data_IF_152215031989
#
_entry.id   IF_152215031989
#
_cell.length_a   1.000
_cell.length_b   1.000
_cell.length_c   1.000
_cell.angle_alpha   90.00
_cell.angle_beta   90.00
_cell.angle_gamma   90.00
#
_symmetry.space_group_name_H-M   'P 1'
#
loop_
_entity.id
_entity.type
_entity.pdbx_description
1 polymer ?
#
# COMPACT_ATOMS: atom_id res chain seq x y z
N UNK A 1 6.51 53.39 -94.78
CA UNK A 1 6.68 52.69 -93.46
C UNK A 1 7.44 51.38 -93.46
N UNK A 2 8.08 50.97 -92.93
CA UNK A 2 8.93 49.89 -93.26
C UNK A 2 9.88 49.76 -92.15
N UNK A 3 9.87 49.09 -91.39
CA UNK A 3 10.61 48.48 -90.27
C UNK A 3 11.62 47.95 -90.91
N UNK A 4 12.91 47.71 -90.43
CA UNK A 4 14.13 47.04 -90.64
C UNK A 4 14.17 45.52 -90.05
N UNK A 5 14.51 44.74 -90.86
CA UNK A 5 14.71 43.23 -91.12
C UNK A 5 15.05 43.12 -89.84
N UNK A 6 16.18 44.02 -89.33
CA UNK A 6 16.80 43.43 -87.47
C UNK A 6 16.10 43.88 -86.77
N UNK A 7 15.46 44.86 -86.97
CA UNK A 7 14.43 45.16 -85.63
C UNK A 7 13.14 44.38 -85.40
N UNK A 8 12.97 43.58 -86.69
CA UNK A 8 11.55 42.30 -86.14
C UNK A 8 12.21 41.51 -86.00
N UNK A 9 13.75 41.01 -86.19
CA UNK A 9 14.20 39.70 -85.38
C UNK A 9 14.82 39.84 -84.01
N UNK A 10 14.99 40.86 -83.61
CA UNK A 10 15.18 41.49 -82.26
C UNK A 10 14.28 41.65 -81.76
N UNK A 11 12.75 42.33 -81.78
CA UNK A 11 11.84 41.98 -81.54
C UNK A 11 11.05 40.67 -81.65
N UNK A 12 11.42 39.31 -81.98
CA UNK A 12 10.79 38.36 -82.23
C UNK A 12 11.30 37.56 -81.36
N UNK A 13 12.64 37.78 -81.18
CA UNK A 13 13.54 37.37 -79.83
C UNK A 13 13.44 37.74 -78.07
N UNK A 14 12.78 38.92 -78.19
CA UNK A 14 12.82 39.24 -76.68
C UNK A 14 11.16 38.97 -76.32
N UNK A 15 10.28 38.70 -77.58
CA UNK A 15 8.72 38.21 -77.26
C UNK A 15 9.10 36.98 -77.19
N UNK A 16 10.31 35.83 -77.69
CA UNK A 16 10.48 34.68 -77.45
C UNK A 16 11.08 34.64 -75.73
N UNK A 17 11.65 35.88 -75.42
CA UNK A 17 12.33 35.20 -74.23
C UNK A 17 11.05 35.72 -73.22
N UNK A 18 10.46 36.87 -73.42
CA UNK A 18 9.32 37.16 -72.79
C UNK A 18 8.27 36.11 -72.33
N UNK A 19 7.93 35.36 -73.75
CA UNK A 19 7.16 33.95 -72.98
C UNK A 19 7.66 32.72 -72.53
N UNK A 20 9.01 32.68 -73.06
CA UNK A 20 9.72 31.68 -71.57
C UNK A 20 9.98 32.04 -70.22
N UNK A 21 9.97 33.24 -70.18
CA UNK A 21 9.75 33.84 -68.74
C UNK A 21 8.37 33.44 -67.60
N UNK A 22 7.53 34.24 -68.80
CA UNK A 22 5.74 33.83 -68.37
C UNK A 22 6.12 32.60 -68.09
N UNK A 23 6.23 31.81 -69.09
CA UNK A 23 6.28 30.08 -69.04
C UNK A 23 6.39 29.60 -67.59
N UNK A 24 7.76 29.94 -67.42
CA UNK A 24 8.47 29.25 -66.33
C UNK A 24 7.62 30.18 -64.78
N UNK A 25 7.55 31.28 -64.57
CA UNK A 25 7.08 31.64 -63.59
C UNK A 25 5.50 31.02 -63.31
N UNK A 26 4.47 31.23 -64.33
CA UNK A 26 3.39 30.72 -64.54
C UNK A 26 3.33 28.70 -63.97
N UNK A 27 4.55 28.36 -64.28
CA UNK A 27 5.27 27.23 -64.22
C UNK A 27 5.00 26.81 -62.67
N UNK A 28 5.78 27.65 -61.95
CA UNK A 28 6.00 28.18 -60.41
C UNK A 28 4.72 28.23 -60.37
N UNK A 29 4.29 29.38 -60.20
CA UNK A 29 2.72 29.44 -59.61
C UNK A 29 1.22 28.56 -59.98
N UNK A 30 1.90 27.72 -60.57
CA UNK A 30 0.80 26.80 -60.79
C UNK A 30 1.05 25.19 -59.44
N UNK A 31 2.01 25.69 -59.02
CA UNK A 31 2.55 24.25 -57.78
C UNK A 31 3.25 24.68 -56.28
N UNK A 32 3.35 25.83 -56.00
CA UNK A 32 3.54 26.41 -54.91
C UNK A 32 3.30 27.89 -54.10
N UNK A 33 2.69 27.95 -53.53
CA UNK A 33 1.89 29.29 -52.66
C UNK A 33 2.90 30.50 -52.90
N UNK A 34 1.79 31.72 -53.75
CA UNK A 34 2.96 32.62 -54.42
C UNK A 34 1.52 34.03 -53.96
N UNK A 35 2.22 34.91 -53.43
CA UNK A 35 1.76 35.85 -52.85
C UNK A 35 2.82 37.10 -53.02
N UNK A 36 2.10 38.71 -53.92
CA UNK A 36 3.01 39.68 -54.41
C UNK A 36 2.52 40.77 -53.44
N UNK A 37 3.31 41.37 -53.09
CA UNK A 37 2.97 42.79 -52.33
C UNK A 37 3.76 44.09 -52.80
N UNK A 38 2.98 45.16 -52.94
CA UNK A 38 3.69 46.44 -52.82
C UNK A 38 4.89 46.56 -51.48
N UNK A 39 5.75 47.84 -52.46
CA UNK A 39 6.57 48.18 -51.19
C UNK A 39 5.93 48.42 -49.24
N UNK A 40 5.25 48.86 -49.51
CA UNK A 40 3.68 49.27 -48.55
C UNK A 40 3.79 47.87 -47.63
N UNK A 41 3.52 46.61 -48.25
CA UNK A 41 2.92 45.53 -47.81
C UNK A 41 1.94 44.95 -48.27
N UNK A 42 1.07 45.86 -48.82
CA UNK A 42 -0.11 45.50 -49.58
C UNK A 42 -0.01 44.55 -50.39
N UNK A 43 -0.87 43.62 -50.57
CA UNK A 43 -1.39 42.58 -51.66
C UNK A 43 -1.70 42.87 -52.88
N UNK A 44 -0.96 42.71 -53.87
CA UNK A 44 -1.63 43.48 -55.08
C UNK A 44 -1.32 42.11 -56.09
N UNK A 45 -0.91 40.46 -55.79
CA UNK A 45 -1.16 39.64 -56.41
C UNK A 45 -1.40 38.73 -55.54
N UNK A 46 -2.43 37.28 -56.07
CA UNK A 46 -2.01 36.38 -55.37
C UNK A 46 -2.41 34.86 -55.75
N UNK A 47 -1.92 33.74 -55.59
CA UNK A 47 -2.38 32.78 -56.23
C UNK A 47 -3.11 32.04 -55.77
N UNK A 48 -4.13 31.02 -56.48
CA UNK A 48 -5.03 30.38 -55.27
C UNK A 48 -5.03 29.37 -54.69
N UNK A 49 -3.13 28.25 -55.14
CA UNK A 49 -2.47 27.71 -53.83
C UNK A 49 -2.33 28.43 -52.37
N UNK A 50 -2.08 30.03 -52.21
CA UNK A 50 -2.18 30.60 -51.56
C UNK A 50 -3.30 31.14 -50.63
N UNK A 51 -4.27 30.98 -51.50
CA UNK A 51 -5.78 31.27 -50.85
C UNK A 51 -6.48 30.20 -50.10
N UNK A 52 -6.16 29.47 -50.82
CA UNK A 52 -6.75 27.55 -50.42
C UNK A 52 -6.27 27.54 -49.24
N UNK A 53 -5.01 27.44 -49.46
CA UNK A 53 -3.87 27.05 -47.73
C UNK A 53 -4.50 28.21 -46.75
N UNK A 54 -4.88 29.09 -46.89
CA UNK A 54 -5.13 30.52 -45.55
C UNK A 54 -6.54 30.24 -45.89
N UNK A 55 -7.21 29.86 -46.77
CA UNK A 55 -8.86 29.76 -46.23
C UNK A 55 -9.54 31.06 -47.06
N UNK A 56 -9.00 31.78 -47.90
CA UNK A 56 -9.53 33.85 -48.08
C UNK A 56 -10.01 33.36 -49.39
N UNK A 57 -10.95 34.02 -49.51
CA UNK A 57 -11.20 34.38 -51.19
C UNK A 57 -10.02 35.56 -51.64
N UNK A 58 -10.09 35.58 -52.92
CA UNK A 58 -9.39 36.87 -53.90
C UNK A 58 -9.77 38.43 -53.13
N UNK A 59 -10.48 38.75 -53.41
CA UNK A 59 -11.42 39.73 -52.76
C UNK A 59 -11.60 40.17 -51.82
N UNK A 60 -11.33 39.09 -50.67
CA UNK A 60 -11.23 39.91 -49.53
C UNK A 60 -9.59 40.18 -49.34
N UNK A 61 -8.94 39.64 -49.62
CA UNK A 61 -7.18 39.78 -48.97
C UNK A 61 -6.77 40.83 -50.01
N UNK A 62 -7.17 41.20 -51.05
CA UNK A 62 -6.42 42.11 -52.58
C UNK A 62 -6.75 43.58 -51.97
N UNK A 63 -5.13 44.50 -51.76
CA UNK A 63 -5.24 45.78 -51.20
C UNK A 63 -5.55 46.07 -49.71
N UNK A 64 -5.37 44.58 -49.16
CA UNK A 64 -4.88 44.98 -47.51
C UNK A 64 -3.95 44.62 -47.66
N UNK A 65 -3.53 45.02 -46.10
CA UNK A 65 -2.16 44.87 -45.83
C UNK A 65 -1.53 43.37 -45.47
N UNK A 66 -0.97 43.05 -45.04
CA UNK A 66 0.20 41.60 -44.72
C UNK A 66 -0.20 41.21 -43.51
N UNK A 67 -0.35 42.22 -42.48
CA UNK A 67 -0.84 42.29 -41.07
C UNK A 67 -1.88 41.30 -40.79
N UNK A 68 -3.14 41.12 -42.06
CA UNK A 68 -4.16 40.41 -41.39
C UNK A 68 -3.69 39.34 -41.35
N UNK A 69 -2.88 38.83 -42.17
CA UNK A 69 -2.05 36.98 -42.32
C UNK A 69 -1.36 36.81 -41.17
N UNK A 70 -1.19 38.05 -39.59
CA UNK A 70 -0.34 37.71 -38.94
C UNK A 70 -1.45 37.36 -37.97
N UNK A 71 -1.11 36.93 -36.06
CA UNK A 71 -1.61 37.53 -34.97
C UNK A 71 -0.59 38.72 -34.76
N UNK A 72 -1.92 39.27 -33.90
CA UNK A 72 -1.86 40.76 -33.27
C UNK A 72 -0.49 40.99 -32.55
N UNK A 73 0.35 39.91 -31.83
CA UNK A 73 1.68 39.79 -30.92
C UNK A 73 2.47 40.34 -31.93
N UNK A 74 2.37 39.24 -33.10
CA UNK A 74 3.92 39.54 -34.24
C UNK A 74 3.09 40.70 -35.13
N UNK A 75 2.63 41.19 -35.28
CA UNK A 75 2.35 42.43 -36.55
C UNK A 75 2.64 43.70 -35.38
N UNK A 76 2.42 43.42 -34.49
CA UNK A 76 3.00 44.66 -33.68
C UNK A 76 4.27 45.02 -33.00
N UNK A 77 4.99 43.81 -33.59
CA UNK A 77 5.80 43.64 -32.52
C UNK A 77 7.12 44.49 -33.38
N UNK A 78 8.43 44.91 -33.06
CA UNK A 78 9.69 45.22 -33.83
C UNK A 78 10.49 44.68 -34.89
N UNK A 79 9.83 43.28 -34.71
CA UNK A 79 10.37 42.46 -35.32
C UNK A 79 10.18 42.17 -36.80
N UNK A 80 8.69 42.28 -36.34
CA UNK A 80 7.50 42.83 -37.95
C UNK A 80 7.98 43.85 -38.96
N UNK A 81 8.19 45.40 -37.62
CA UNK A 81 8.71 46.62 -38.54
C UNK A 81 9.93 46.71 -39.22
N UNK A 82 11.21 45.33 -38.49
CA UNK A 82 12.28 45.54 -38.95
C UNK A 82 12.42 44.94 -40.59
N UNK A 83 11.75 43.22 -40.59
CA UNK A 83 11.09 42.61 -41.60
C UNK A 83 10.95 43.53 -42.71
N UNK A 84 10.06 43.83 -42.45
CA UNK A 84 9.67 45.18 -43.61
C UNK A 84 10.32 45.90 -44.31
N UNK A 85 11.48 46.53 -43.24
CA UNK A 85 12.33 47.26 -43.30
C UNK A 85 13.23 46.78 -44.35
N UNK A 86 13.63 45.75 -44.16
CA UNK A 86 14.81 44.88 -44.73
C UNK A 86 14.20 44.18 -45.91
N UNK A 87 13.15 44.17 -46.16
CA UNK A 87 12.59 43.74 -47.96
C UNK A 87 12.75 45.12 -48.41
N UNK A 88 12.07 46.38 -48.12
CA UNK A 88 12.26 47.15 -48.73
C UNK A 88 13.49 48.01 -49.21
N UNK A 89 14.66 47.70 -48.25
CA UNK A 89 16.37 47.65 -48.76
C UNK A 89 16.88 46.77 -49.79
N UNK A 90 16.05 45.93 -49.91
CA UNK A 90 16.33 44.74 -51.21
C UNK A 90 16.79 43.20 -50.26
N UNK A 91 16.51 43.13 -49.45
CA UNK A 91 17.00 42.00 -48.12
C UNK A 91 16.28 40.48 -48.14
N UNK A 92 16.37 39.85 -48.44
CA UNK A 92 15.27 38.46 -48.37
C UNK A 92 15.24 37.61 -47.39
N UNK A 93 13.54 37.26 -47.14
CA UNK A 93 13.58 36.97 -45.96
C UNK A 93 13.11 35.84 -45.44
N UNK A 94 13.92 34.46 -45.47
CA UNK A 94 13.06 32.96 -45.22
C UNK A 94 13.13 32.59 -43.52
N UNK A 95 12.70 31.59 -43.89
CA UNK A 95 12.04 30.41 -42.70
C UNK A 95 10.67 30.25 -42.23
N UNK A 96 10.50 29.68 -41.08
CA UNK A 96 8.85 28.89 -41.10
C UNK A 96 8.33 30.21 -40.35
N UNK A 97 7.57 30.31 -40.95
CA UNK A 97 6.69 31.78 -40.28
C UNK A 97 4.85 31.19 -39.95
N UNK A 98 4.68 31.82 -38.49
CA UNK A 98 3.09 31.53 -38.00
C UNK A 98 2.12 32.70 -38.29
N UNK A 99 1.49 31.80 -39.16
CA UNK A 99 -0.02 32.71 -39.97
C UNK A 99 -1.26 32.43 -39.43
N UNK A 100 -2.03 33.21 -39.68
CA UNK A 100 -3.59 33.40 -39.31
C UNK A 100 -4.46 32.89 -40.54
N UNK A 101 -4.91 32.30 -40.53
CA UNK A 101 -6.39 31.27 -41.45
C UNK A 101 -7.49 32.54 -41.35
N UNK A 102 -8.03 32.73 -42.32
CA UNK A 102 -9.08 33.77 -42.26
C UNK A 102 -10.25 32.83 -40.96
N UNK A 103 -10.09 31.30 -40.40
CA UNK A 103 -11.13 30.93 -39.12
C UNK A 103 -9.68 31.26 -37.85
N UNK A 104 -9.02 31.84 -37.95
CA UNK A 104 -8.29 32.13 -36.77
C UNK A 104 -7.44 31.45 -36.33
N UNK A 105 -7.16 30.11 -37.03
CA UNK A 105 -6.19 29.21 -36.85
C UNK A 105 -4.35 29.78 -37.24
N UNK A 106 -3.99 28.33 -36.33
CA UNK A 106 -2.55 28.55 -37.16
C UNK A 106 -1.95 27.55 -38.12
N UNK A 107 -1.02 28.59 -39.26
CA UNK A 107 -0.90 27.63 -40.22
C UNK A 107 0.46 28.26 -40.32
N UNK A 108 1.45 27.57 -40.04
CA UNK A 108 2.98 26.92 -40.52
C UNK A 108 3.62 26.99 -41.59
N UNK A 109 3.68 28.64 -42.00
CA UNK A 109 4.65 28.57 -43.54
C UNK A 109 6.01 28.56 -43.68
N UNK A 110 6.71 27.42 -44.44
CA UNK A 110 7.94 27.87 -44.54
C UNK A 110 7.80 28.58 -46.28
N UNK A 111 8.99 29.85 -46.10
CA UNK A 111 8.91 31.05 -46.74
C UNK A 111 9.85 31.49 -47.01
N UNK A 112 9.62 32.46 -48.41
CA UNK A 112 10.87 33.27 -48.33
C UNK A 112 10.31 34.19 -49.16
N UNK A 113 10.54 35.52 -48.90
CA UNK A 113 10.48 36.75 -49.23
C UNK A 113 11.48 37.37 -50.48
N UNK A 114 11.27 37.60 -51.54
CA UNK A 114 11.95 37.99 -52.43
C UNK A 114 11.68 39.49 -52.70
N UNK A 115 12.58 39.89 -52.63
CA UNK A 115 12.08 41.80 -53.30
C UNK A 115 12.51 41.81 -54.80
N UNK A 116 11.90 42.19 -55.71
CA UNK A 116 12.00 42.38 -57.04
C UNK A 116 12.28 43.40 -57.11
N UNK A 117 13.45 43.84 -57.72
CA UNK A 117 14.75 44.75 -58.20
C UNK A 117 14.39 45.28 -59.52
N UNK A 118 13.96 46.74 -59.77
CA UNK A 118 14.14 46.97 -61.70
C UNK A 118 14.71 48.40 -61.30
N UNK A 119 15.85 48.07 -61.82
CA UNK A 119 16.63 49.65 -62.03
C UNK A 119 17.24 50.27 -60.93
N UNK A 120 17.83 49.26 -59.89
CA UNK A 120 18.28 49.56 -58.71
C UNK A 120 17.15 49.72 -57.61
N UNK A 121 16.14 49.40 -57.94
CA UNK A 121 14.42 49.54 -56.81
C UNK A 121 14.03 49.15 -56.69
N UNK A 122 13.42 48.38 -55.31
CA UNK A 122 12.41 47.90 -54.79
C UNK A 122 11.21 47.63 -55.55
N UNK A 123 10.66 46.85 -56.53
CA UNK A 123 9.35 47.57 -56.91
C UNK A 123 7.79 47.15 -56.28
N UNK A 124 8.18 45.72 -55.83
CA UNK A 124 7.55 44.98 -54.75
C UNK A 124 7.88 43.31 -54.66
N UNK A 125 7.45 42.76 -53.65
CA UNK A 125 8.06 41.87 -52.88
C UNK A 125 7.18 40.48 -52.86
N UNK A 126 7.68 39.40 -53.68
CA UNK A 126 7.38 38.40 -53.83
C UNK A 126 7.84 37.46 -52.57
N UNK A 127 6.43 36.41 -52.73
CA UNK A 127 6.80 35.83 -51.35
C UNK A 127 6.14 34.24 -52.22
N UNK A 128 7.14 32.48 -52.36
CA UNK A 128 7.01 31.96 -52.02
C UNK A 128 6.98 31.18 -51.37
N UNK A 129 5.79 30.37 -50.52
CA UNK A 129 5.89 29.49 -48.96
C UNK A 129 5.08 27.94 -49.86
N UNK A 130 5.33 27.32 -48.71
CA UNK A 130 4.93 25.79 -48.86
C UNK A 130 4.10 25.74 -47.43
N UNK A 131 2.79 25.05 -47.18
CA UNK A 131 2.23 24.88 -45.97
C UNK A 131 3.15 23.77 -45.15
N UNK A 132 3.49 23.49 -44.42
CA UNK A 132 4.56 22.80 -43.72
C UNK A 132 3.48 22.68 -41.92
N UNK A 133 1.95 23.01 -41.86
CA UNK A 133 1.48 22.73 -40.44
C UNK A 133 1.63 21.54 -39.74
N UNK A 134 0.84 20.54 -40.41
CA UNK A 134 1.28 18.81 -40.11
C UNK A 134 2.70 19.13 -39.44
N UNK A 135 3.42 18.87 -40.36
CA UNK A 135 4.64 18.34 -40.27
C UNK A 135 5.27 19.39 -38.52
N UNK A 136 5.23 20.37 -38.84
CA UNK A 136 5.79 20.56 -37.63
C UNK A 136 4.42 21.01 -36.21
N UNK A 137 3.09 20.95 -36.75
CA UNK A 137 2.75 20.52 -35.40
C UNK A 137 2.83 18.89 -34.71
N UNK A 138 3.47 17.93 -35.98
CA UNK A 138 3.54 16.57 -35.05
C UNK A 138 5.27 16.65 -34.69
N UNK A 139 6.09 17.83 -35.00
CA UNK A 139 7.29 17.67 -34.68
C UNK A 139 7.26 18.31 -33.03
N UNK A 140 5.99 19.08 -32.89
CA UNK A 140 6.08 19.70 -31.71
C UNK A 140 5.55 19.41 -30.78
N UNK A 141 4.77 18.24 -31.20
CA UNK A 141 3.52 17.42 -30.44
C UNK A 141 5.06 15.90 -29.63
N UNK A 142 5.87 15.88 -30.62
CA UNK A 142 6.63 14.49 -30.34
C UNK A 142 7.74 15.67 -29.34
N UNK A 143 8.33 16.62 -29.61
CA UNK A 143 9.10 17.36 -28.74
C UNK A 143 8.72 17.47 -27.26
N UNK A 144 7.17 17.82 -26.96
CA UNK A 144 6.09 17.73 -26.12
C UNK A 144 6.03 16.97 -25.33
N UNK A 145 5.96 15.91 -25.89
CA UNK A 145 6.10 14.23 -24.98
C UNK A 145 7.27 13.74 -24.35
N UNK A 146 8.43 14.20 -24.99
CA UNK A 146 9.73 13.68 -24.69
C UNK A 146 10.13 15.08 -23.34
N UNK A 147 9.66 16.04 -23.43
CA UNK A 147 9.44 16.58 -22.37
C UNK A 147 8.80 16.13 -21.16
N UNK A 148 6.99 15.78 -21.41
CA UNK A 148 6.63 15.32 -20.39
C UNK A 148 7.42 13.95 -19.36
N UNK A 149 7.69 13.34 -20.23
CA UNK A 149 8.44 12.12 -19.72
C UNK A 149 9.63 12.23 -19.44
N UNK A 150 10.54 13.82 -19.80
CA UNK A 150 11.41 13.81 -18.62
C UNK A 150 11.27 14.58 -17.63
N UNK A 151 9.70 15.16 -17.70
CA UNK A 151 9.19 15.89 -16.30
C UNK A 151 8.93 14.44 -14.88
N UNK A 152 8.74 13.98 -15.80
CA UNK A 152 8.22 12.72 -14.61
C UNK A 152 9.54 11.32 -14.60
N UNK A 153 10.33 11.06 -15.48
CA UNK A 153 11.09 9.84 -15.34
C UNK A 153 12.67 10.15 -15.62
N UNK A 154 13.01 8.82 -14.56
CA UNK A 154 14.47 9.31 -14.65
C UNK A 154 15.08 8.56 -16.18
N UNK A 155 15.20 9.41 -17.15
CA UNK A 155 16.01 9.21 -18.56
C UNK A 155 17.58 8.94 -18.44
N UNK A 156 18.55 8.35 -19.07
CA UNK A 156 19.28 7.91 -19.65
C UNK A 156 19.45 7.29 -20.52
N UNK A 157 20.57 7.88 -21.78
CA UNK A 157 20.84 7.36 -22.90
C UNK A 157 22.20 7.11 -23.14
N UNK A 158 22.46 5.99 -23.57
CA UNK A 158 23.56 4.78 -24.07
C UNK A 158 23.95 4.74 -25.67
N UNK A 159 25.49 5.18 -25.81
CA UNK A 159 25.40 4.06 -26.94
C UNK A 159 25.21 3.06 -27.13
N UNK A 160 25.46 2.00 -28.46
CA UNK A 160 24.87 0.67 -28.41
C UNK A 160 25.69 -0.09 -27.86
N UNK A 161 26.92 -0.06 -27.42
CA UNK A 161 27.87 -0.91 -26.35
C UNK A 161 27.21 -0.54 -24.47
N UNK A 162 27.14 0.33 -24.96
CA UNK A 162 26.52 1.00 -22.96
C UNK A 162 27.48 2.26 -22.51
N UNK A 163 27.93 2.64 -23.35
CA UNK A 163 29.11 3.84 -23.01
C UNK A 163 27.47 4.80 -22.84
N UNK A 164 27.30 5.78 -21.24
CA UNK A 164 26.52 6.91 -21.04
C UNK A 164 26.86 8.06 -22.37
N UNK A 165 25.74 8.78 -22.68
CA UNK A 165 25.89 9.98 -23.62
C UNK A 165 25.30 10.69 -22.61
N UNK A 166 24.19 10.78 -22.43
CA UNK A 166 23.46 11.88 -21.34
C UNK A 166 22.83 11.50 -20.42
N UNK A 167 22.38 12.15 -18.99
CA UNK A 167 21.11 11.55 -18.34
C UNK A 167 20.28 13.00 -18.42
N UNK A 168 18.98 12.63 -17.92
CA UNK A 168 18.30 13.97 -17.99
C UNK A 168 18.55 14.02 -15.95
N UNK A 169 18.09 14.87 -15.34
CA UNK A 169 17.81 15.45 -13.89
C UNK A 169 17.36 14.35 -12.56
N UNK A 170 16.12 14.16 -12.91
CA UNK A 170 16.08 12.68 -12.61
C UNK A 170 16.85 11.32 -12.34
N UNK A 171 17.18 11.04 -13.02
CA UNK A 171 18.17 9.63 -13.15
C UNK A 171 19.38 10.39 -12.06
N UNK A 172 19.83 11.87 -12.76
CA UNK A 172 21.21 11.73 -11.72
C UNK A 172 20.90 12.01 -9.75
N UNK A 173 20.12 12.82 -9.79
CA UNK A 173 19.03 12.92 -8.90
C UNK A 173 19.16 11.43 -8.08
N UNK A 174 18.47 10.38 -8.54
CA UNK A 174 17.74 9.25 -8.31
C UNK A 174 19.07 7.90 -8.11
N UNK A 175 20.40 8.43 -8.97
CA UNK A 175 21.97 7.67 -8.61
C UNK A 175 22.43 8.31 -8.00
N UNK A 176 22.24 9.51 -7.45
CA UNK A 176 23.73 10.42 -6.60
C UNK A 176 24.52 10.98 -7.74
N UNK A 177 24.28 10.86 -9.25
CA UNK A 177 25.88 11.05 -9.87
C UNK A 177 25.50 12.47 -10.69
N UNK A 178 26.62 13.15 -11.24
CA UNK A 178 26.54 14.51 -11.64
C UNK A 178 26.73 14.07 -13.75
N UNK A 179 26.37 14.81 -13.78
CA UNK A 179 27.05 15.26 -15.38
C UNK A 179 28.17 14.63 -15.71
N UNK A 180 29.43 15.33 -15.61
CA UNK A 180 30.54 14.75 -15.86
C UNK A 180 31.18 13.64 -15.51
N UNK A 181 30.55 12.68 -14.08
CA UNK A 181 30.49 11.59 -13.50
C UNK A 181 30.25 10.71 -14.53
N UNK A 182 29.29 10.71 -15.36
CA UNK A 182 28.64 9.74 -15.66
C UNK A 182 29.04 9.90 -17.15
N UNK A 183 29.24 11.34 -18.00
CA UNK A 183 29.53 10.94 -19.54
C UNK A 183 30.54 10.31 -19.98
N UNK A 184 30.73 10.03 -21.20
CA UNK A 184 31.60 8.45 -21.65
C UNK A 184 32.03 7.54 -20.48
N UNK A 185 31.09 7.49 -19.10
CA UNK A 185 31.05 5.83 -18.21
C UNK A 185 30.13 5.03 -18.73
N UNK A 186 30.64 3.48 -18.84
CA UNK A 186 29.99 2.13 -19.26
C UNK A 186 28.90 2.32 -18.09
N UNK A 187 27.64 2.09 -18.16
CA UNK A 187 26.24 0.88 -17.62
C UNK A 187 26.64 0.46 -16.24
N UNK A 188 28.11 -0.42 -16.25
CA UNK A 188 28.49 -1.36 -15.36
C UNK A 188 28.62 -0.29 -14.19
N UNK A 189 29.25 0.80 -14.01
CA UNK A 189 29.17 1.58 -12.99
C UNK A 189 27.85 1.58 -12.11
N UNK A 190 26.95 1.02 -12.55
CA UNK A 190 25.25 0.88 -11.41
C UNK A 190 25.16 -0.35 -11.52
N UNK A 191 26.00 -1.59 -11.62
CA UNK A 191 25.51 -2.83 -11.61
C UNK A 191 26.38 -3.55 -10.38
N UNK A 192 25.64 -4.52 -9.88
CA UNK A 192 26.72 -5.38 -8.91
C UNK A 192 26.84 -6.40 -9.41
N UNK A 193 27.75 -7.06 -9.36
CA UNK A 193 28.97 -8.30 -10.03
C UNK A 193 27.56 -9.28 -9.98
N UNK A 194 26.69 -9.91 -9.87
CA UNK A 194 25.93 -10.85 -10.10
C UNK A 194 25.36 -10.45 -11.11
N UNK A 195 24.70 -9.49 -11.69
CA UNK A 195 24.03 -8.46 -12.75
C UNK A 195 24.82 -8.88 -13.70
N UNK A 196 26.15 -8.61 -13.70
CA UNK A 196 27.02 -8.46 -15.13
C UNK A 196 27.03 -9.98 -15.19
N UNK A 197 27.40 -10.62 -14.44
CA UNK A 197 27.73 -12.49 -14.91
C UNK A 197 26.92 -13.09 -14.92
N UNK A 198 25.34 -12.55 -14.89
CA UNK A 198 24.44 -13.54 -15.14
C UNK A 198 23.67 -12.43 -16.49
N UNK A 199 24.32 -11.42 -17.03
CA UNK A 199 23.75 -10.65 -18.06
C UNK A 199 24.85 -10.51 -19.08
N UNK A 200 25.41 -11.60 -19.37
CA UNK A 200 26.59 -11.17 -20.18
C UNK A 200 26.54 -10.44 -21.64
N UNK A 201 25.28 -10.79 -22.39
CA UNK A 201 25.20 -10.68 -23.76
C UNK A 201 24.09 -9.01 -23.81
N UNK A 202 23.90 -8.47 -22.65
CA UNK A 202 23.06 -7.07 -22.32
C UNK A 202 22.78 -6.20 -23.80
N UNK A 203 23.88 -5.97 -23.79
CA UNK A 203 24.62 -4.60 -24.41
C UNK A 203 24.30 -5.45 -25.81
N UNK A 204 24.77 -6.36 -26.50
CA UNK A 204 24.97 -7.62 -27.67
C UNK A 204 23.35 -7.49 -28.14
N UNK A 205 22.68 -8.23 -27.32
CA UNK A 205 20.86 -7.96 -27.19
C UNK A 205 20.22 -6.67 -27.93
N UNK A 206 20.31 -5.45 -27.39
CA UNK A 206 20.04 -4.16 -27.14
C UNK A 206 20.22 -3.92 -28.41
N UNK A 207 21.72 -4.08 -28.88
CA UNK A 207 22.48 -3.45 -30.15
C UNK A 207 21.75 -4.04 -31.54
N UNK A 208 21.26 -5.37 -31.48
CA UNK A 208 20.27 -5.95 -32.10
C UNK A 208 18.96 -5.49 -32.39
N UNK A 209 18.21 -4.73 -31.28
CA UNK A 209 17.01 -4.34 -31.72
C UNK A 209 16.45 -5.12 -30.34
N UNK A 210 16.60 -5.88 -29.69
CA UNK A 210 15.81 -6.35 -28.63
C UNK A 210 15.85 -5.11 -27.22
N UNK A 211 14.49 -5.21 -26.95
CA UNK A 211 14.38 -4.01 -25.93
C UNK A 211 14.42 -4.79 -24.39
N UNK A 212 14.92 -4.42 -23.50
CA UNK A 212 14.73 -5.22 -21.93
C UNK A 212 13.60 -4.09 -21.31
N UNK A 213 13.08 -5.06 -20.72
CA UNK A 213 12.27 -4.65 -19.22
C UNK A 213 12.12 -5.28 -18.29
N UNK A 214 12.29 -4.66 -17.01
CA UNK A 214 11.97 -5.33 -15.40
C UNK A 214 12.21 -4.38 -14.85
N UNK A 215 12.66 -5.11 -13.20
CA UNK A 215 13.07 -4.35 -12.25
C UNK A 215 14.19 -4.65 -12.11
N UNK A 216 15.43 -3.58 -11.78
CA UNK A 216 16.63 -3.79 -11.54
C UNK A 216 17.48 -3.07 -10.89
N UNK A 217 18.18 -3.75 -9.70
CA UNK A 217 18.60 -3.27 -8.74
C UNK A 217 20.23 -2.68 -9.22
N UNK A 218 20.36 -1.57 -8.95
CA UNK A 218 21.50 -0.92 -9.30
C UNK A 218 21.99 -0.24 -8.19
N UNK A 219 23.42 0.43 -7.87
CA UNK A 219 24.15 0.64 -6.95
C UNK A 219 24.25 2.21 -7.22
N UNK A 220 24.12 3.45 -5.93
CA UNK A 220 24.16 4.81 -6.15
C UNK A 220 25.81 5.04 -6.42
N UNK A 221 26.18 6.45 -6.72
CA UNK A 221 27.58 6.92 -6.48
C UNK A 221 27.58 6.68 -4.95
N UNK A 222 26.82 6.69 -4.03
CA UNK A 222 27.20 6.80 -2.39
C UNK A 222 27.04 4.95 -2.15
N UNK A 223 26.66 4.34 -2.80
CA UNK A 223 27.12 2.75 -2.68
C UNK A 223 25.63 2.26 -2.71
N UNK A 224 24.41 3.14 -2.54
CA UNK A 224 22.95 2.30 -1.85
C UNK A 224 22.55 1.93 -3.13
N UNK A 225 21.45 0.87 -2.26
CA UNK A 225 20.66 -0.26 -3.30
C UNK A 225 19.52 1.05 -3.66
N UNK A 226 19.66 1.31 -5.35
CA UNK A 226 18.37 1.50 -5.75
C UNK A 226 18.03 0.70 -6.83
N UNK A 227 16.03 -0.03 -6.63
CA UNK A 227 15.59 -0.35 -7.51
C UNK A 227 14.82 0.80 -8.31
N UNK A 228 15.11 0.43 -9.45
CA UNK A 228 14.95 0.87 -10.54
C UNK A 228 13.06 0.11 -11.77
N UNK A 229 12.34 0.01 -12.24
CA UNK A 229 11.64 -0.29 -13.14
C UNK A 229 11.32 0.42 -14.12
N UNK A 230 12.41 -0.31 -15.16
CA UNK A 230 13.18 0.43 -16.55
C UNK A 230 12.24 -0.27 -17.33
N UNK A 231 12.74 0.65 -18.58
CA UNK A 231 12.96 0.18 -19.84
C UNK A 231 13.67 0.34 -20.82
N UNK A 232 14.34 -0.22 -21.08
CA UNK A 232 15.93 -0.02 -22.17
C UNK A 232 15.47 -0.11 -23.63
N UNK A 233 15.16 0.66 -24.37
CA UNK A 233 14.79 0.74 -25.89
C UNK A 233 16.01 1.37 -26.80
N UNK A 234 16.00 0.09 -27.87
CA UNK A 234 16.92 0.54 -28.92
C UNK A 234 16.23 1.42 -29.54
N UNK A 235 16.69 2.44 -30.38
CA UNK A 235 16.54 3.52 -31.20
C UNK A 235 17.30 3.52 -32.69
N UNK A 236 16.30 2.90 -33.59
CA UNK A 236 16.72 2.61 -35.05
C UNK A 236 16.97 3.61 -35.99
N UNK A 237 17.99 3.81 -36.83
CA UNK A 237 17.66 5.22 -37.98
C UNK A 237 16.94 4.56 -39.22
N UNK A 238 16.93 5.50 -40.09
CA UNK A 238 16.30 4.40 -41.71
C UNK A 238 16.72 3.40 -41.88
N UNK A 239 18.16 2.89 -41.96
CA UNK A 239 18.22 2.14 -42.24
C UNK A 239 18.33 0.57 -41.13
N UNK A 240 17.81 0.96 -40.39
CA UNK A 240 17.34 -0.40 -39.28
C UNK A 240 18.14 -0.54 -38.18
N UNK A 241 19.74 0.31 -38.04
CA UNK A 241 20.56 0.33 -37.62
C UNK A 241 20.25 0.75 -35.86
N UNK A 242 20.70 0.34 -35.14
CA UNK A 242 20.27 0.61 -33.97
C UNK A 242 21.97 2.37 -33.75
N UNK A 243 21.10 3.44 -33.71
CA UNK A 243 22.44 4.26 -33.10
C UNK A 243 22.85 4.45 -31.85
N UNK A 244 21.35 4.89 -31.09
CA UNK A 244 21.46 4.87 -29.35
C UNK A 244 20.28 3.83 -28.73
N UNK A 245 20.59 3.36 -27.26
CA UNK A 245 19.50 3.13 -26.62
C UNK A 245 18.93 3.81 -25.48
N UNK A 246 17.93 4.63 -25.63
CA UNK A 246 16.95 4.98 -24.97
C UNK A 246 16.59 4.22 -23.86
N UNK A 247 16.93 4.64 -21.98
CA UNK A 247 16.02 4.10 -20.76
C UNK A 247 15.39 5.17 -20.03
N UNK A 248 14.13 4.55 -19.84
CA UNK A 248 12.92 5.33 -19.26
C UNK A 248 12.84 4.85 -17.85
N UNK A 249 13.04 4.89 -16.61
CA UNK A 249 12.91 4.06 -15.14
C UNK A 249 12.58 5.16 -14.20
N UNK A 250 11.75 4.12 -13.37
CA UNK A 250 10.87 5.04 -12.32
C UNK A 250 11.69 4.34 -11.19
N UNK A 251 11.64 5.30 -10.28
CA UNK A 251 12.43 4.70 -8.86
C UNK A 251 11.02 4.15 -8.14
N UNK A 252 11.45 2.83 -8.08
CA UNK A 252 10.52 1.77 -7.15
C UNK A 252 11.19 1.79 -5.95
N UNK A 253 12.30 2.27 -4.74
CA UNK A 253 13.45 1.65 -4.08
C UNK A 253 12.38 1.65 -3.02
N UNK A 254 11.62 2.63 -2.78
CA UNK A 254 10.38 2.73 -1.64
C UNK A 254 9.49 1.39 -1.61
N UNK A 255 8.76 1.70 -2.75
CA UNK A 255 8.19 0.32 -2.74
C UNK A 255 8.73 -1.13 -2.65
N UNK A 256 10.00 -1.52 -3.26
CA UNK A 256 10.77 -2.55 -2.66
C UNK A 256 10.64 -3.05 -1.15
N UNK A 257 11.36 -1.74 -0.52
CA UNK A 257 11.64 -1.79 0.59
C UNK A 257 10.25 -2.37 1.51
N UNK A 258 9.37 -1.65 1.22
CA UNK A 258 7.79 -1.87 1.49
C UNK A 258 7.64 -3.09 1.17
N UNK A 259 7.45 -3.87 0.32
CA UNK A 259 6.84 -5.17 0.35
C UNK A 259 7.70 -6.39 1.15
N UNK A 260 9.33 -6.09 0.98
CA UNK A 260 10.19 -6.76 2.01
C UNK A 260 9.60 -6.42 3.72
N UNK A 261 9.39 -5.63 4.04
CA UNK A 261 9.14 -5.57 4.91
C UNK A 261 7.68 -6.22 5.21
N UNK A 262 6.87 -5.93 4.34
CA UNK A 262 5.57 -6.57 4.42
C UNK A 262 5.79 -8.55 4.36
N UNK A 263 6.70 -8.95 3.55
CA UNK A 263 6.63 -10.06 4.20
C UNK A 263 7.72 -10.82 4.94
N UNK A 264 7.88 -9.74 5.88
CA UNK A 264 9.12 -10.38 7.15
C UNK A 264 8.08 -10.39 8.70
N UNK A 265 7.03 -8.95 7.95
CA UNK A 265 5.81 -9.02 8.84
C UNK A 265 4.75 -10.34 8.75
N UNK A 266 4.86 -10.85 7.61
CA UNK A 266 3.69 -11.89 7.28
C UNK A 266 4.33 -12.89 7.96
N UNK A 267 5.10 -13.20 7.68
CA UNK A 267 6.30 -14.49 8.54
C UNK A 267 6.01 -14.51 9.64
N UNK A 268 6.52 -13.38 10.52
CA UNK A 268 6.09 -13.49 12.15
C UNK A 268 4.66 -13.46 12.35
N UNK A 269 3.73 -12.86 11.85
CA UNK A 269 2.30 -12.51 11.91
C UNK A 269 1.93 -14.41 11.86
N UNK A 270 2.46 -15.26 11.04
CA UNK A 270 2.32 -16.96 10.95
C UNK A 270 3.13 -17.66 11.79
N UNK A 271 4.21 -16.88 12.30
CA UNK A 271 4.63 -17.83 13.23
C UNK A 271 3.95 -17.77 14.84
N UNK A 272 3.53 -16.73 14.78
CA UNK A 272 2.50 -16.23 16.56
C UNK A 272 1.79 -16.95 16.48
N UNK A 273 0.47 -16.78 15.22
CA UNK A 273 -0.80 -17.15 14.75
C UNK A 273 -0.36 -18.95 15.30
N UNK A 274 0.49 -19.68 14.70
CA UNK A 274 0.48 -20.80 15.22
C UNK A 274 0.87 -20.93 16.66
N UNK A 275 1.50 -20.19 17.10
CA UNK A 275 1.67 -20.28 18.53
C UNK A 275 0.43 -20.23 19.43
N UNK A 276 0.16 -19.30 19.36
CA UNK A 276 -1.15 -18.84 19.76
C UNK A 276 -2.43 -20.02 19.77
N UNK A 277 -2.32 -20.81 18.58
CA UNK A 277 -3.91 -21.68 18.27
C UNK A 277 -2.81 -22.82 19.37
N UNK A 278 -1.59 -23.09 18.88
CA UNK A 278 -1.54 -24.34 20.41
C UNK A 278 -1.05 -23.88 21.75
N UNK A 279 -1.02 -22.70 22.05
CA UNK A 279 -1.49 -22.03 23.38
C UNK A 279 -2.97 -22.23 23.59
N UNK A 280 -3.32 -22.03 22.91
CA UNK A 280 -5.04 -21.97 23.52
C UNK A 280 -5.29 -23.25 23.27
N UNK A 281 -5.26 -24.27 22.73
CA UNK A 281 -5.20 -25.77 22.66
C UNK A 281 -5.02 -26.40 23.98
N UNK A 282 -3.47 -26.17 24.28
CA UNK A 282 -3.04 -26.55 25.64
C UNK A 282 -3.75 -25.87 26.90
N UNK A 283 -4.41 -24.82 26.85
CA UNK A 283 -5.26 -24.14 27.74
C UNK A 283 -6.70 -24.83 27.56
N UNK A 284 -7.39 -25.13 26.72
CA UNK A 284 -8.11 -26.09 26.57
C UNK A 284 -8.25 -27.42 27.25
N UNK A 285 -7.36 -27.92 27.68
CA UNK A 285 -7.03 -29.26 28.23
C UNK A 285 -6.86 -29.29 29.23
N UNK A 286 -6.11 -27.93 29.87
CA UNK A 286 -5.99 -27.75 31.28
C UNK A 286 -7.70 -27.57 31.71
N UNK A 287 -8.43 -26.35 31.08
CA UNK A 287 -9.50 -26.64 31.49
C UNK A 287 -10.50 -27.53 31.62
N UNK A 288 -10.36 -28.95 31.12
CA UNK A 288 -10.67 -29.87 30.63
C UNK A 288 -10.35 -30.62 32.05
N UNK A 289 -9.29 -30.70 32.58
CA UNK A 289 -8.76 -31.38 33.81
C UNK A 289 -8.99 -30.32 35.04
N UNK A 290 -9.27 -28.96 34.89
CA UNK A 290 -10.26 -28.54 35.99
C UNK A 290 -11.77 -28.49 35.95
N UNK A 291 -12.23 -29.08 35.31
CA UNK A 291 -13.65 -29.70 35.22
C UNK A 291 -13.82 -30.80 36.01
N UNK A 292 -12.95 -31.73 35.76
CA UNK A 292 -13.14 -32.93 36.72
C UNK A 292 -12.34 -32.70 37.61
N UNK A 293 -11.36 -32.26 38.07
CA UNK A 293 -11.09 -31.54 39.80
C UNK A 293 -12.21 -30.93 40.49
N UNK A 294 -12.87 -30.25 39.79
CA UNK A 294 -14.28 -29.41 40.37
C UNK A 294 -15.23 -30.78 40.81
N UNK A 295 -15.76 -31.40 39.52
CA UNK A 295 -16.40 -32.86 39.84
C UNK A 295 -15.90 -33.78 41.04
N UNK A 296 -14.87 -33.87 40.82
CA UNK A 296 -14.37 -34.99 41.71
C UNK A 296 -14.60 -34.08 43.40
N UNK A 297 -14.48 -32.38 43.63
CA UNK A 297 -14.84 -32.04 45.03
C UNK A 297 -16.28 -32.38 45.18
N UNK A 298 -17.23 -32.07 44.20
CA UNK A 298 -18.44 -31.99 44.62
C UNK A 298 -18.88 -33.58 45.30
N UNK A 299 -18.24 -34.76 44.33
CA UNK A 299 -18.01 -36.01 44.89
C UNK A 299 -17.67 -36.13 46.31
N UNK A 300 -16.88 -35.97 46.32
CA UNK A 300 -16.33 -35.87 47.91
C UNK A 300 -17.41 -35.21 49.06
N UNK A 301 -17.33 -34.14 48.70
CA UNK A 301 -17.84 -33.25 49.55
C UNK A 301 -19.49 -33.82 50.09
N UNK A 302 -19.96 -34.62 48.68
CA UNK A 302 -21.29 -35.36 48.96
C UNK A 302 -21.12 -36.55 50.12
N UNK A 303 -19.86 -37.48 49.79
CA UNK A 303 -19.42 -38.55 50.52
C UNK A 303 -19.48 -37.84 52.39
N UNK A 304 -18.41 -37.17 51.99
CA UNK A 304 -18.13 -36.47 53.83
C UNK A 304 -19.75 -35.42 54.21
N UNK A 305 -20.86 -35.35 53.71
CA UNK A 305 -22.10 -34.98 53.96
C UNK A 305 -22.81 -36.14 54.60
N UNK A 306 -22.62 -37.26 54.23
CA UNK A 306 -23.29 -38.39 53.91
C UNK A 306 -22.76 -39.30 55.34
N UNK A 307 -21.48 -39.23 55.47
CA UNK A 307 -20.80 -39.36 56.76
C UNK A 307 -20.83 -38.66 58.21
N UNK A 308 -20.72 -37.47 57.87
CA UNK A 308 -21.74 -36.46 59.07
C UNK A 308 -23.13 -36.63 59.34
N UNK A 309 -23.74 -37.22 58.34
CA UNK A 309 -25.38 -37.54 58.70
C UNK A 309 -25.26 -38.49 59.57
N UNK A 310 -24.18 -39.87 58.90
CA UNK A 310 -24.13 -40.86 59.74
C UNK A 310 -23.96 -40.91 61.42
N UNK A 311 -22.89 -39.93 61.38
CA UNK A 311 -22.66 -39.11 62.33
C UNK A 311 -23.51 -38.87 63.70
N UNK A 312 -24.15 -38.12 63.03
CA UNK A 312 -25.57 -37.10 63.79
C UNK A 312 -26.24 -38.27 64.23
N UNK A 313 -26.54 -39.45 63.54
CA UNK A 313 -27.53 -40.78 64.02
C UNK A 313 -26.44 -41.10 64.81
N UNK A 314 -25.53 -41.51 65.16
CA UNK A 314 -24.92 -42.06 66.14
C UNK A 314 -24.71 -41.32 67.15
N UNK A 315 -24.62 -39.51 67.29
CA UNK A 315 -24.71 -39.35 68.31
C UNK A 315 -25.88 -38.93 69.35
N UNK A 316 -27.23 -39.18 68.78
CA UNK A 316 -28.32 -39.26 68.86
C UNK A 316 -28.27 -40.36 69.92
N UNK A 317 -28.16 -41.60 69.14
CA UNK A 317 -28.04 -43.41 69.81
C UNK A 317 -27.62 -42.64 71.59
N UNK A 318 -26.11 -42.19 71.37
CA UNK A 318 -25.16 -42.07 72.32
C UNK A 318 -25.76 -40.86 73.41
N UNK A 319 -26.94 -39.93 72.96
CA UNK A 319 -27.93 -39.28 73.49
C UNK A 319 -28.69 -40.02 74.26
N UNK A 320 -29.51 -40.81 73.89
CA UNK A 320 -30.73 -41.77 74.41
C UNK A 320 -29.52 -42.46 75.32
N UNK A 321 -28.79 -43.35 75.19
CA UNK A 321 -27.89 -44.40 76.13
C UNK A 321 -27.87 -43.66 77.46
N UNK A 322 -27.09 -42.11 77.27
CA UNK A 322 -26.76 -41.03 78.63
C UNK A 322 -27.78 -40.89 79.16
N UNK A 323 -28.86 -40.42 78.48
CA UNK A 323 -30.18 -40.15 79.24
C UNK A 323 -30.58 -41.94 80.39
N UNK A 324 -30.46 -42.55 79.09
CA UNK A 324 -31.45 -44.01 79.84
C UNK A 324 -30.07 -44.09 81.44
N UNK A 325 -28.54 -44.21 81.42
CA UNK A 325 -27.60 -44.30 82.29
C UNK A 325 -27.99 -43.05 83.36
N UNK A 326 -28.03 -41.99 82.87
CA UNK A 326 -28.65 -41.30 84.19
C UNK A 326 -29.74 -41.20 84.90
N UNK A 327 -31.14 -41.80 84.55
CA UNK A 327 -32.42 -42.39 85.13
C UNK A 327 -31.82 -43.54 85.84
N UNK A 328 -30.96 -44.64 85.32
CA UNK A 328 -30.25 -45.38 86.09
C UNK A 328 -29.71 -45.18 87.45
N UNK A 329 -29.19 -44.38 86.81
CA UNK A 329 -27.83 -43.75 88.30
C UNK A 329 -28.95 -43.42 89.39
N UNK A 330 -29.91 -42.09 88.69
CA UNK A 330 -30.93 -41.35 89.59
C UNK A 330 -31.88 -42.77 90.83
N UNK A 331 -32.09 -43.27 90.12
CA UNK A 331 -32.78 -44.81 90.79
C UNK A 331 -32.30 -45.30 91.66
N UNK A 332 -30.99 -45.79 91.43
CA UNK A 332 -29.79 -46.96 92.48
C UNK A 332 -29.68 -45.83 93.23
N UNK A 333 -29.38 -43.99 93.04
CA UNK A 333 -29.16 -43.31 94.17
C UNK A 333 -30.22 -42.95 95.18
N UNK A 334 -31.92 -43.58 94.96
CA UNK A 334 -32.46 -43.54 95.96
C UNK A 334 -32.99 -45.01 96.39
N UNK A 335 -32.80 -46.02 96.23
CA UNK A 335 -32.38 -47.61 96.08
C UNK A 335 -31.24 -47.46 97.09
N UNK A 336 -30.27 -46.69 97.22
CA UNK A 336 -29.08 -46.70 98.09
C UNK A 336 -29.61 -45.78 99.23
N UNK A 337 -30.54 -44.93 99.35
CA UNK A 337 -30.82 -43.86 100.15
C UNK A 337 -31.68 -44.72 101.14
N UNK A 338 -33.03 -45.11 100.59
CA UNK A 338 -33.89 -46.40 101.15
C UNK A 338 -32.94 -47.60 101.97
N UNK A 339 -32.37 -48.28 101.36
CA UNK A 339 -31.33 -48.84 102.29
C UNK A 339 -30.46 -48.42 103.51
N UNK A 340 -30.29 -47.22 103.04
CA UNK A 340 -29.30 -46.37 104.39
C UNK A 340 -30.55 -46.62 105.53
N UNK A 341 -31.89 -45.72 105.19
CA UNK A 341 -32.73 -45.29 106.06
C UNK A 341 -32.81 -47.42 106.78
N UNK A 342 -32.83 -47.74 106.08
CA UNK A 342 -33.45 -49.34 106.40
C UNK A 342 -32.17 -49.80 107.46
N UNK A 343 -30.93 -50.01 106.96
CA UNK A 343 -29.77 -50.32 107.79
C UNK A 343 -30.18 -49.37 108.96
N UNK A 344 -29.92 -48.09 109.06
CA UNK A 344 -30.01 -47.10 110.30
C UNK A 344 -31.31 -47.77 111.30
N UNK A 345 -32.22 -47.90 111.05
CA UNK A 345 -33.30 -48.57 111.63
C UNK A 345 -33.10 -50.37 112.37
N UNK A 346 -32.56 -50.46 111.80
CA UNK A 346 -32.04 -52.13 111.97
C UNK A 346 -30.79 -52.03 113.64
N UNK A 347 -30.37 -50.88 113.29
CA UNK A 347 -29.59 -50.50 114.54
C UNK A 347 -28.42 -51.00 114.96
N UNK A 348 -27.69 -52.13 115.58
CA UNK A 348 -26.15 -52.46 115.50
C UNK A 348 -25.74 -53.53 114.46
N UNK A 349 -27.55 -54.64 113.97
CA UNK A 349 -27.40 -55.80 113.27
C UNK A 349 -27.35 -54.60 111.71
N UNK A 350 -27.31 -53.66 111.62
CA UNK A 350 -27.52 -52.66 110.28
C UNK A 350 -25.98 -51.97 109.83
N UNK A 351 -24.99 -52.16 110.42
CA UNK A 351 -23.82 -51.34 110.42
C UNK A 351 -23.17 -51.51 108.75
N UNK A 352 -22.94 -52.65 108.82
CA UNK A 352 -22.34 -53.18 107.54
C UNK A 352 -22.98 -52.82 106.49
N UNK A 353 -24.44 -53.24 106.51
CA UNK A 353 -25.55 -52.80 105.20
C UNK A 353 -25.45 -51.03 105.13
N UNK A 354 -25.55 -50.39 105.87
CA UNK A 354 -25.27 -49.18 106.13
C UNK A 354 -24.13 -48.63 105.30
N UNK A 355 -23.08 -49.18 105.36
CA UNK A 355 -21.31 -48.77 104.92
C UNK A 355 -21.56 -49.07 103.11
N UNK A 356 -22.09 -49.95 102.92
CA UNK A 356 -22.34 -50.48 101.35
C UNK A 356 -23.66 -49.70 100.78
N UNK A 357 -24.57 -49.00 101.36
CA UNK A 357 -25.84 -48.59 100.77
C UNK A 357 -25.13 -47.11 100.64
N UNK A 358 -24.15 -46.49 101.38
CA UNK A 358 -23.65 -45.34 101.34
C UNK A 358 -22.60 -45.25 99.84
N UNK A 359 -21.42 -46.45 100.22
CA UNK A 359 -21.23 -46.71 98.82
C UNK A 359 -21.47 -46.27 97.52
N UNK A 360 -22.92 -47.42 97.53
CA UNK A 360 -23.58 -47.73 96.42
C UNK A 360 -24.44 -46.05 96.00
N UNK A 361 -24.39 -45.38 96.99
CA UNK A 361 -25.10 -44.33 96.88
C UNK A 361 -23.73 -43.20 95.89
N UNK A 362 -22.93 -43.58 96.57
CA UNK A 362 -21.75 -42.37 95.90
C UNK A 362 -21.11 -42.73 94.85
N UNK A 363 -21.38 -43.88 94.37
CA UNK A 363 -20.92 -44.99 93.14
C UNK A 363 -22.27 -44.35 92.17
N UNK A 364 -23.45 -44.10 92.52
CA UNK A 364 -24.71 -43.72 91.85
C UNK A 364 -24.17 -41.81 91.44
N UNK A 365 -24.13 -41.35 92.51
CA UNK A 365 -23.97 -40.18 92.54
C UNK A 365 -23.01 -39.54 91.34
N UNK A 366 -21.15 -40.68 91.27
CA UNK A 366 -20.29 -40.46 90.31
C UNK A 366 -20.91 -40.84 88.94
N UNK A 367 -21.89 -41.79 88.61
CA UNK A 367 -22.51 -42.34 87.71
C UNK A 367 -23.37 -41.07 86.95
N UNK A 368 -23.78 -40.31 87.47
CA UNK A 368 -25.03 -39.27 87.09
C UNK A 368 -23.98 -38.21 86.66
N UNK A 369 -22.91 -37.46 87.65
CA UNK A 369 -22.19 -36.71 87.05
C UNK A 369 -21.54 -36.94 85.86
N UNK A 370 -21.13 -38.34 85.59
CA UNK A 370 -20.24 -39.33 84.51
C UNK A 370 -20.75 -39.26 83.41
N UNK A 371 -22.48 -39.10 83.31
CA UNK A 371 -22.87 -38.84 82.36
C UNK A 371 -23.62 -37.24 81.88
N UNK A 372 -23.47 -36.51 82.69
CA UNK A 372 -23.61 -35.27 82.51
C UNK A 372 -22.57 -34.42 82.02
N UNK A 373 -21.18 -35.21 81.92
CA UNK A 373 -19.94 -34.73 81.33
C UNK A 373 -20.07 -35.45 80.22
N UNK A 374 -20.77 -36.63 79.76
CA UNK A 374 -20.99 -37.22 78.38
C UNK A 374 -21.66 -36.29 77.57
N UNK A 375 -22.84 -36.11 78.24
CA UNK A 375 -24.10 -35.52 77.56
C UNK A 375 -23.39 -34.39 76.95
N UNK A 376 -22.66 -33.12 77.38
CA UNK A 376 -22.08 -32.02 76.95
C UNK A 376 -21.43 -32.32 76.16
N UNK A 377 -20.50 -33.25 76.29
CA UNK A 377 -19.83 -33.59 74.62
C UNK A 377 -20.40 -34.09 73.62
N UNK A 378 -21.38 -35.04 73.87
CA UNK A 378 -22.23 -35.10 72.73
C UNK A 378 -22.88 -33.92 72.13
N UNK A 379 -23.62 -32.56 72.71
CA UNK A 379 -24.22 -31.74 72.93
C UNK A 379 -22.76 -30.97 71.36
N UNK A 380 -22.12 -30.39 72.10
CA UNK A 380 -20.46 -30.13 71.54
C UNK A 380 -20.39 -30.85 70.15
N UNK A 381 -20.56 -31.99 69.74
CA UNK A 381 -20.03 -33.11 69.18
C UNK A 381 -21.31 -32.87 67.78
N UNK A 382 -22.36 -32.54 68.12
CA UNK A 382 -23.80 -31.96 67.19
C UNK A 382 -23.65 -30.51 67.03
N UNK A 383 -23.09 -29.74 67.42
CA UNK A 383 -23.02 -28.46 67.01
C UNK A 383 -21.64 -28.23 66.44
N UNK A 384 -20.36 -29.34 66.15
CA UNK A 384 -19.33 -29.22 65.61
C UNK A 384 -20.21 -29.99 63.73
N UNK A 385 -20.69 -30.95 64.52
CA UNK A 385 -21.44 -31.57 63.18
C UNK A 385 -22.42 -30.61 62.12
N UNK A 386 -23.25 -29.95 62.91
CA UNK A 386 -23.96 -29.21 61.68
C UNK A 386 -23.06 -27.74 61.26
N UNK A 387 -22.21 -27.42 61.75
CA UNK A 387 -21.29 -26.25 61.56
C UNK A 387 -20.82 -27.23 60.17
N UNK A 388 -19.91 -28.15 60.44
CA UNK A 388 -18.79 -28.82 59.54
C UNK A 388 -20.19 -29.15 58.04
N UNK A 389 -21.70 -29.59 58.63
CA UNK A 389 -22.49 -29.51 57.34
C UNK A 389 -22.50 -28.07 57.16
N UNK A 390 -22.69 -27.30 57.42
CA UNK A 390 -23.07 -26.02 57.15
C UNK A 390 -21.50 -25.57 56.09
N UNK A 391 -20.36 -25.82 56.28
CA UNK A 391 -19.14 -25.90 55.61
C UNK A 391 -19.24 -26.65 54.28
N UNK A 392 -19.88 -27.93 54.08
CA UNK A 392 -19.69 -28.68 53.37
C UNK A 392 -20.84 -27.92 51.99
N UNK A 393 -21.79 -27.28 52.27
CA UNK A 393 -22.92 -26.91 51.53
C UNK A 393 -21.94 -25.90 50.81
N UNK A 394 -21.20 -24.59 51.47
CA UNK A 394 -20.60 -23.80 51.39
C UNK A 394 -19.41 -24.32 50.26
N UNK A 395 -18.76 -25.40 50.45
CA UNK A 395 -17.63 -25.98 49.46
C UNK A 395 -18.35 -26.32 48.30
N UNK A 396 -19.23 -27.22 48.29
CA UNK A 396 -20.77 -27.37 46.99
C UNK A 396 -20.82 -26.12 46.12
N UNK A 397 -21.25 -24.90 46.87
CA UNK A 397 -21.40 -24.25 46.37
C UNK A 397 -20.06 -23.51 45.32
N UNK A 398 -19.09 -23.49 45.96
CA UNK A 398 -18.11 -22.81 45.84
C UNK A 398 -17.56 -23.68 44.50
N UNK A 399 -17.79 -25.04 44.11
CA UNK A 399 -17.47 -25.76 43.45
C UNK A 399 -18.07 -25.30 41.95
N UNK A 400 -19.25 -25.38 42.27
CA UNK A 400 -20.13 -24.84 41.11
C UNK A 400 -19.80 -23.57 40.68
N UNK A 401 -19.93 -22.39 41.42
CA UNK A 401 -19.71 -21.20 40.72
C UNK A 401 -18.02 -21.79 40.05
N UNK A 402 -17.27 -22.61 40.40
CA UNK A 402 -16.06 -22.47 39.95
C UNK A 402 -16.19 -23.62 38.62
N UNK A 403 -16.86 -24.24 38.17
CA UNK A 403 -17.05 -25.35 37.19
C UNK A 403 -18.38 -24.05 35.20
N UNK A 404 -18.75 -22.96 36.34
CA UNK A 404 -19.78 -22.25 35.59
C UNK A 404 -18.41 -20.79 35.15
N UNK A 405 -17.26 -20.42 36.00
CA UNK A 405 -16.25 -19.84 35.36
C UNK A 405 -15.12 -20.65 34.68
N UNK A 406 -14.54 -21.99 35.02
CA UNK A 406 -14.21 -22.58 33.75
C UNK A 406 -14.62 -23.25 32.67
N UNK A 407 -16.21 -22.66 32.34
CA UNK A 407 -16.85 -23.25 31.15
C UNK A 407 -16.77 -21.63 30.52
N UNK A 408 -16.85 -20.66 31.06
CA UNK A 408 -16.94 -19.17 30.65
C UNK A 408 -15.43 -19.08 30.00
N UNK A 409 -14.26 -19.32 30.97
CA UNK A 409 -12.92 -19.15 30.15
C UNK A 409 -12.51 -20.31 28.96
N UNK A 410 -12.92 -21.33 28.99
CA UNK A 410 -12.94 -22.24 28.14
C UNK A 410 -13.48 -21.43 26.84
N UNK A 411 -14.99 -21.32 26.72
CA UNK A 411 -15.65 -20.47 25.45
C UNK A 411 -14.61 -19.28 24.46
N UNK A 412 -13.74 -18.56 25.74
CA UNK A 412 -12.32 -17.46 24.97
C UNK A 412 -11.43 -18.00 24.84
N UNK A 413 -11.08 -19.31 25.37
CA UNK A 413 -9.97 -19.97 24.54
C UNK A 413 -10.19 -20.43 23.11
N UNK A 414 -11.41 -20.94 23.16
CA UNK A 414 -12.39 -21.42 21.96
C UNK A 414 -11.90 -20.02 20.78
N UNK A 415 -12.39 -19.20 21.31
CA UNK A 415 -12.30 -18.28 20.40
C UNK A 415 -11.11 -17.67 20.05
N UNK A 416 -9.79 -18.10 21.13
CA UNK A 416 -8.21 -17.48 20.53
C UNK A 416 -8.20 -18.47 19.51
N UNK A 417 -8.59 -19.90 20.14
CA UNK A 417 -8.40 -20.54 18.97
C UNK A 417 -8.60 -20.59 17.27
N UNK A 418 -9.80 -20.34 17.05
CA UNK A 418 -10.43 -20.50 15.60
C UNK A 418 -9.76 -19.16 15.38
N UNK A 419 -10.02 -17.60 15.94
CA UNK A 419 -8.97 -16.43 15.67
C UNK A 419 -7.73 -16.57 14.98
N UNK A 420 -6.48 -17.81 15.99
CA UNK A 420 -5.02 -17.61 15.45
C UNK A 420 -4.73 -18.44 14.31
N UNK A 421 -6.08 -19.55 14.13
CA UNK A 421 -6.13 -20.86 13.18
C UNK A 421 -6.53 -19.85 11.70
N UNK A 422 -7.67 -18.92 11.81
CA UNK A 422 -8.11 -17.72 10.78
C UNK A 422 -7.10 -16.64 10.44
N UNK A 423 -6.31 -16.40 11.07
CA UNK A 423 -4.68 -15.63 10.99
C UNK A 423 -3.68 -16.14 10.10
N UNK A 424 -3.48 -17.55 10.81
CA UNK A 424 -2.68 -18.67 10.21
C UNK A 424 -2.88 -18.51 8.34
N UNK A 425 -4.48 -18.93 8.43
CA UNK A 425 -4.50 -19.51 6.86
C UNK A 425 -4.58 -18.01 6.00
N UNK A 426 -5.09 -17.34 7.16
CA UNK A 426 -5.16 -15.90 5.99
C UNK A 426 -3.99 -15.66 5.33
N UNK A 427 -2.87 -15.51 5.92
CA UNK A 427 -1.53 -15.22 5.90
C UNK A 427 -1.09 -16.12 4.87
N UNK A 428 -1.48 -17.80 5.46
CA UNK A 428 -0.63 -18.68 4.28
C UNK A 428 -1.44 -17.89 2.56
N UNK A 429 -2.84 -17.89 2.72
CA UNK A 429 -3.31 -17.29 1.17
C UNK A 429 -2.54 -16.28 0.59
N UNK A 430 -2.33 -15.18 1.44
CA UNK A 430 -1.58 -14.34 1.15
C UNK A 430 -0.21 -14.58 0.37
N UNK A 431 0.75 -15.40 1.23
CA UNK A 431 1.80 -15.58 0.72
C UNK A 431 2.24 -16.47 -0.66
N UNK A 432 0.84 -16.78 -1.11
CA UNK A 432 0.26 -17.75 -2.07
C UNK A 432 -0.02 -16.73 -3.19
N UNK A 433 0.01 -16.12 -3.24
CA UNK A 433 -0.47 -14.71 -4.14
C UNK A 433 0.85 -13.79 -4.03
N UNK A 434 1.46 -13.74 -3.55
CA UNK A 434 2.88 -12.77 -3.14
C UNK A 434 3.90 -13.59 -4.37
#
# INVERSE_FOLDING_TARGET
MFMSRQLKSDLQKTQQQLHTLQGTTTSIERHVAVVEFDIDGKLININDIFLDTLGYKREEVLGKHHSMLCFDDYSRSQEYTKFWRELAAGQSQHGTFRRKSKSGENVWLEATYFPIVIDNKVVRIMKIANDVTDKYEQSKTRENILDALNRSLAIIEFEPDGHIISANKNFMQTMGYTQEQLKGKHHRIFCDEAFIRNNPNFWQELGRGQFKSGKFLRISSHGEHVWLEATYNPILNANGKVTKVIKFASDITQQEKRNIAIAESTDLAFSTAVETSQIAKQGASQLDEAVEVSKKITSQVQETSEKIQSLNDKSKNIEEIVDTIRGIAEQTNLLALNAAIEAARAGEQGRGFAVVADEVRKLASRTAQSTEEIANVVNETHQLMLSATSAMSEVNQIAGEGMDKISQVATVIDEIYLGAENISRSVSELNEKL
#
